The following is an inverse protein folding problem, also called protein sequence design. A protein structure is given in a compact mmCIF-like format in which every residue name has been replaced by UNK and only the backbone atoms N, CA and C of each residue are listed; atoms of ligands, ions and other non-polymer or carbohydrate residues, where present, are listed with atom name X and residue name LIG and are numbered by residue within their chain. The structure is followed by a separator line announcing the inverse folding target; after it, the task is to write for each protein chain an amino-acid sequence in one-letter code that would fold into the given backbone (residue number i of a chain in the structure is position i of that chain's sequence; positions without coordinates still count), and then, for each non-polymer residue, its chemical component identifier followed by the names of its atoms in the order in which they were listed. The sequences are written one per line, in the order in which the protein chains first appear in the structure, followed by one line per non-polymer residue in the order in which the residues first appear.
data_IF_917409674873
#
_entry.id   IF_917409674873
#
_cell.length_a   1.000
_cell.length_b   1.000
_cell.length_c   1.000
_cell.angle_alpha   90.00
_cell.angle_beta   90.00
_cell.angle_gamma   90.00
#
_symmetry.space_group_name_H-M   'P 1'
#
loop_
_entity.id
_entity.type
_entity.pdbx_description
1 polymer ?
#
# COMPACT_ATOMS: atom_id res chain seq x y z
N UNK A 1 -7.63 -20.17 2.44
CA UNK A 1 -9.28 -19.34 3.02
C UNK A 1 -9.45 -18.39 2.08
N UNK A 2 -10.58 -18.26 1.19
CA UNK A 2 -11.03 -17.27 0.40
C UNK A 2 -12.35 -16.51 1.01
N UNK A 3 -12.78 -15.53 1.34
CA UNK A 3 -13.20 -14.92 2.04
C UNK A 3 -14.91 -15.19 1.47
N UNK A 4 -15.88 -15.19 2.15
CA UNK A 4 -17.43 -15.43 2.04
C UNK A 4 -17.74 -14.16 1.46
N UNK A 5 -17.94 -13.86 0.34
CA UNK A 5 -18.20 -13.23 -0.40
C UNK A 5 -19.55 -13.18 -1.46
N UNK A 6 -20.61 -13.46 -0.28
CA UNK A 6 -21.73 -14.00 -0.65
C UNK A 6 -22.74 -13.00 -1.37
N UNK A 7 -22.75 -12.07 -0.20
CA UNK A 7 -23.55 -11.09 -0.38
C UNK A 7 -23.47 -9.58 -0.93
N UNK A 8 -24.18 -8.84 -1.81
CA UNK A 8 -23.70 -8.11 -3.10
C UNK A 8 -23.82 -6.25 -2.47
N UNK A 9 -23.32 -6.56 -0.80
CA UNK A 9 -23.83 -5.75 0.38
C UNK A 9 -22.24 -6.00 1.19
N UNK A 10 -21.65 -6.52 1.25
CA UNK A 10 -20.23 -6.78 1.00
C UNK A 10 -19.35 -5.61 1.11
N UNK A 11 -18.44 -5.34 1.97
CA UNK A 11 -17.92 -4.20 1.86
C UNK A 11 -16.02 -4.03 2.64
N UNK A 12 -14.91 -4.10 1.04
CA UNK A 12 -13.98 -4.51 1.74
C UNK A 12 -13.28 -2.79 2.01
N UNK A 13 -13.04 -2.49 3.14
CA UNK A 13 -12.29 -1.06 3.36
C UNK A 13 -11.07 -1.31 3.89
N UNK A 14 -9.81 -0.65 3.41
CA UNK A 14 -8.52 -0.83 3.67
C UNK A 14 -8.09 0.49 3.90
N UNK A 15 -7.37 0.66 5.31
CA UNK A 15 -6.48 1.63 5.56
C UNK A 15 -5.27 2.01 4.97
N UNK A 16 -5.37 2.81 4.47
CA UNK A 16 -4.45 3.64 3.64
C UNK A 16 -3.89 4.76 4.30
N UNK A 17 -2.76 5.88 4.09
CA UNK A 17 -2.16 6.57 4.18
C UNK A 17 -1.75 7.87 3.13
N UNK A 18 -1.83 9.41 3.42
CA UNK A 18 -1.61 9.71 2.06
C UNK A 18 0.35 9.50 2.02
N UNK A 19 0.68 9.09 2.88
CA UNK A 19 2.02 8.98 2.70
C UNK A 19 3.05 7.98 1.78
N UNK A 20 1.44 7.13 1.11
CA UNK A 20 1.78 6.23 -0.04
C UNK A 20 2.85 6.66 -1.05
N UNK A 21 2.19 8.41 -1.08
CA UNK A 21 2.15 8.95 -2.31
C UNK A 21 3.82 9.65 -1.90
N UNK A 22 5.37 9.47 -2.66
CA UNK A 22 6.54 10.52 -1.55
C UNK A 22 6.67 12.15 -2.20
N UNK A 23 5.61 12.06 -3.05
CA UNK A 23 4.98 13.61 -3.59
C UNK A 23 3.94 14.88 -2.87
N UNK A 24 3.17 13.68 -2.00
CA UNK A 24 2.38 14.22 -0.88
C UNK A 24 3.21 14.44 0.41
N UNK A 25 2.19 15.95 1.50
CA UNK A 25 2.73 16.27 2.17
C UNK A 25 3.21 15.08 2.91
N UNK A 26 4.51 14.67 3.93
CA UNK A 26 4.51 13.81 4.77
C UNK A 26 4.87 12.10 4.12
N UNK A 27 4.86 12.38 2.97
CA UNK A 27 4.80 11.01 1.78
C UNK A 27 6.84 11.30 2.09
N UNK A 28 7.46 12.07 2.77
CA UNK A 28 8.86 11.89 2.80
C UNK A 28 9.24 12.37 4.38
N UNK A 29 9.94 12.01 5.37
CA UNK A 29 10.85 12.77 6.64
C UNK A 29 11.50 13.73 5.96
N UNK A 30 11.16 14.65 6.48
CA UNK A 30 12.22 15.77 6.38
C UNK A 30 12.72 16.27 4.82
N UNK A 31 11.74 15.76 3.70
CA UNK A 31 12.10 15.80 2.60
C UNK A 31 13.23 15.06 1.88
N UNK A 32 13.71 14.05 2.86
CA UNK A 32 14.93 12.82 2.20
C UNK A 32 13.83 12.13 1.13
N UNK A 33 14.07 12.38 0.09
CA UNK A 33 13.45 11.27 -1.19
C UNK A 33 13.42 9.72 -0.57
N UNK A 34 15.02 9.48 0.09
CA UNK A 34 15.23 8.08 0.25
C UNK A 34 14.50 6.95 1.35
N UNK A 35 13.41 8.19 2.21
CA UNK A 35 12.54 7.25 3.04
C UNK A 35 11.01 7.29 2.54
N UNK A 36 11.17 8.04 1.04
CA UNK A 36 9.82 7.79 0.54
C UNK A 36 9.61 6.76 -0.05
N UNK A 37 7.69 6.67 -0.24
CA UNK A 37 7.45 5.38 -0.89
C UNK A 37 7.77 4.59 -2.20
N UNK A 38 8.53 3.43 -2.86
CA UNK A 38 9.43 2.59 -3.57
C UNK A 38 8.96 1.35 -3.81
N UNK A 39 8.86 0.76 -4.15
CA UNK A 39 8.56 -0.22 -4.33
C UNK A 39 9.79 -1.35 -5.52
N UNK A 40 10.55 -0.20 -5.94
CA UNK A 40 11.71 -0.92 -6.92
C UNK A 40 11.02 -1.66 -8.08
N UNK A 41 11.37 -2.83 -8.04
CA UNK A 41 11.28 -4.00 -9.11
C UNK A 41 10.53 -5.01 -8.37
N UNK A 42 10.26 -4.75 -6.85
CA UNK A 42 10.34 -6.28 -5.81
C UNK A 42 11.05 -7.11 -5.92
N UNK A 43 11.84 -6.80 -6.55
CA UNK A 43 13.07 -8.13 -5.88
C UNK A 43 13.39 -8.61 -4.36
N UNK A 44 12.56 -7.72 -3.33
CA UNK A 44 13.06 -8.23 -2.24
C UNK A 44 11.76 -9.10 -1.56
N UNK A 45 10.44 -8.80 -2.73
CA UNK A 45 9.59 -10.19 -2.62
C UNK A 45 9.67 -11.36 -2.89
N UNK A 46 9.56 -12.71 -2.01
CA UNK A 46 10.18 -13.85 -2.00
C UNK A 46 11.29 -14.25 -2.37
N UNK A 47 12.37 -12.99 -1.63
CA UNK A 47 13.52 -13.18 -1.75
C UNK A 47 14.34 -14.31 -0.72
N UNK A 48 14.89 -15.04 -1.11
CA UNK A 48 15.88 -16.04 -0.74
C UNK A 48 17.16 -15.43 0.05
N UNK A 49 17.41 -14.15 0.12
CA UNK A 49 18.82 -13.16 -0.10
C UNK A 49 18.82 -12.48 0.50
N UNK A 50 18.64 -12.67 1.76
CA UNK A 50 19.02 -11.55 3.09
C UNK A 50 18.33 -10.40 2.52
N UNK A 51 17.51 -9.70 1.76
CA UNK A 51 16.64 -8.45 1.63
C UNK A 51 16.07 -8.39 2.92
N UNK A 52 15.91 -7.10 3.26
CA UNK A 52 15.11 -6.63 4.41
C UNK A 52 14.07 -5.52 3.92
N UNK A 53 14.19 -4.88 2.78
CA UNK A 53 12.61 -4.06 2.23
C UNK A 53 12.38 -4.51 0.82
N UNK A 54 10.78 -4.41 0.85
CA UNK A 54 10.23 -4.97 -0.47
C UNK A 54 10.90 -4.42 -1.87
N UNK A 55 11.49 -3.73 -1.88
CA UNK A 55 12.42 -3.29 -2.82
C UNK A 55 14.16 -4.28 -3.65
N UNK A 56 13.85 -4.95 -2.35
CA UNK A 56 15.02 -5.97 -2.68
C UNK A 56 16.41 -5.18 -1.79
N UNK A 57 16.54 -3.48 -0.90
CA UNK A 57 17.25 -3.07 0.00
C UNK A 57 17.81 -4.08 1.11
N UNK A 58 18.66 -4.26 1.40
CA UNK A 58 19.96 -5.22 2.14
C UNK A 58 19.89 -4.76 3.98
N UNK A 59 19.83 -3.19 3.25
CA UNK A 59 19.62 -2.21 4.42
C UNK A 59 18.17 -2.05 4.70
N UNK A 60 17.70 -1.78 6.51
CA UNK A 60 16.03 -1.56 6.42
C UNK A 60 16.21 0.18 6.86
N UNK A 61 15.02 0.46 6.48
CA UNK A 61 14.51 1.78 6.44
C UNK A 61 13.46 1.98 7.28
N UNK A 62 13.07 1.97 8.20
CA UNK A 62 12.01 2.30 8.69
C UNK A 62 10.84 3.10 8.38
N UNK A 63 11.48 4.25 8.01
CA UNK A 63 10.48 5.07 7.62
C UNK A 63 9.82 4.98 6.13
N UNK A 64 10.88 4.46 4.96
CA UNK A 64 10.42 3.70 3.86
C UNK A 64 9.92 2.76 3.67
N UNK A 65 10.00 1.91 4.97
CA UNK A 65 9.22 0.94 5.20
C UNK A 65 7.71 0.70 5.51
N UNK A 66 7.47 1.95 6.26
CA UNK A 66 6.47 1.96 6.61
C UNK A 66 5.69 2.56 5.49
N UNK A 67 5.94 3.73 4.71
CA UNK A 67 5.77 4.53 3.35
C UNK A 67 5.42 3.35 2.41
N UNK A 68 6.52 2.21 1.95
CA UNK A 68 6.28 1.23 0.97
C UNK A 68 4.77 0.35 1.60
N UNK A 69 4.60 0.05 2.82
CA UNK A 69 3.34 -0.24 3.49
C UNK A 69 2.28 0.28 3.52
N UNK A 70 2.19 1.43 3.04
CA UNK A 70 0.77 2.19 2.68
C UNK A 70 0.83 2.11 1.08
N UNK A 71 1.74 2.33 0.61
CA UNK A 71 1.51 2.32 -0.95
C UNK A 71 0.87 0.40 -1.15
N UNK A 72 1.14 -0.43 -0.64
CA UNK A 72 1.10 -1.52 -0.52
C UNK A 72 -0.56 -2.07 -0.42
N UNK A 73 -0.95 -1.13 0.57
CA UNK A 73 -2.17 -0.89 1.19
C UNK A 73 -3.39 0.04 -0.46
N UNK A 74 -2.55 0.84 -0.94
CA UNK A 74 -3.63 1.23 -2.10
C UNK A 74 -3.46 0.43 -2.98
N UNK A 75 -2.65 -0.14 -3.34
CA UNK A 75 -2.53 -1.08 -4.84
C UNK A 75 -3.15 -2.75 -4.20
N UNK A 76 -3.16 -2.90 -3.21
CA UNK A 76 -4.04 -4.25 -2.60
C UNK A 76 -5.70 -3.43 -2.87
N UNK A 77 -5.80 -2.59 -2.15
CA UNK A 77 -7.27 -1.86 -2.18
C UNK A 77 -7.60 -2.03 -4.19
N UNK A 78 -6.61 -1.98 -4.99
CA UNK A 78 -7.19 -1.35 -6.56
C UNK A 78 -7.13 -3.19 -7.33
N UNK A 79 -6.09 -3.93 -6.66
CA UNK A 79 -6.34 -5.06 -7.12
C UNK A 79 -7.30 -5.78 -6.60
N UNK A 80 -7.65 -5.87 -5.28
CA UNK A 80 -9.20 -6.30 -4.70
C UNK A 80 -9.84 -6.16 -5.26
N UNK A 81 -10.23 -4.04 -5.93
CA UNK A 81 -11.46 -3.70 -6.80
C UNK A 81 -11.32 -4.71 -8.36
N UNK A 82 -10.60 -4.43 -8.67
CA UNK A 82 -10.22 -5.27 -10.06
C UNK A 82 -10.72 -6.70 -9.73
N UNK A 83 -10.51 -7.20 -8.96
CA UNK A 83 -10.89 -8.77 -9.06
C UNK A 83 -12.28 -9.23 -8.09
N UNK A 84 -12.80 -8.28 -7.74
CA UNK A 84 -14.18 -8.49 -6.69
C UNK A 84 -14.83 -7.32 -6.66
N UNK A 85 -15.06 -6.10 -7.56
CA UNK A 85 -15.58 -5.16 -7.19
C UNK A 85 -16.93 -5.19 -8.05
N UNK A 86 -17.26 -6.51 -8.45
CA UNK A 86 -18.90 -6.72 -9.10
C UNK A 86 -19.54 -7.52 -8.17
N UNK A 87 -18.65 -7.87 -6.97
CA UNK A 87 -19.39 -8.64 -5.84
C UNK A 87 -19.14 -7.89 -4.48
N UNK A 88 -18.06 -7.37 -4.37
CA UNK A 88 -17.89 -6.47 -2.91
C UNK A 88 -17.71 -4.70 -3.46
N UNK A 89 -17.85 -4.15 -2.57
CA UNK A 89 -17.44 -2.68 -2.62
C UNK A 89 -16.34 -2.98 -2.09
N UNK A 90 -15.26 -2.33 -2.77
CA UNK A 90 -13.73 -2.06 -2.11
C UNK A 90 -13.32 -0.48 -2.23
N UNK A 91 -12.99 -0.25 -0.96
CA UNK A 91 -12.67 1.43 -0.64
C UNK A 91 -11.19 1.33 -0.23
N UNK A 92 -10.13 2.33 -0.39
CA UNK A 92 -9.10 2.98 0.06
C UNK A 92 -9.11 3.92 1.10
N UNK A 93 -8.95 4.26 2.18
CA UNK A 93 -9.34 5.09 3.31
C UNK A 93 -8.10 5.62 3.88
N UNK A 94 -7.73 6.81 3.57
CA UNK A 94 -6.60 7.82 4.50
C UNK A 94 -7.26 8.18 5.71
N UNK A 95 -7.56 8.05 6.97
CA UNK A 95 -8.31 8.57 7.89
C UNK A 95 -7.79 10.09 8.13
N UNK A 96 -6.81 10.81 7.58
CA UNK A 96 -5.52 11.77 7.70
C UNK A 96 -5.88 12.66 6.25
N UNK A 97 -6.63 13.83 5.95
CA UNK A 97 -6.32 14.11 4.99
C UNK A 97 -7.55 13.65 3.71
N UNK A 98 -7.98 14.86 2.71
CA UNK A 98 -8.84 15.26 2.11
C UNK A 98 -9.57 13.57 1.36
N UNK A 99 -10.87 13.26 0.52
CA UNK A 99 -11.29 12.28 0.33
C UNK A 99 -10.53 12.58 -1.11
N UNK A 100 -9.68 11.47 -1.79
CA UNK A 100 -9.65 10.75 -2.90
C UNK A 100 -10.39 9.97 -3.42
N UNK A 101 -11.43 9.71 -4.49
CA UNK A 101 -12.01 8.72 -4.98
C UNK A 101 -10.88 8.02 -5.96
N UNK A 102 -10.46 7.13 -5.90
CA UNK A 102 -9.95 6.12 -7.21
C UNK A 102 -11.12 5.47 -7.07
#
# INVERSE_FOLDING_TARGET
MEPLLSDNRGRLVVTASGVHDPKSPGGTVQGDASTGATLGDLSGLGARSGAVMVDGATTYGGAKAYHDSKLCNVLFAREASCRWGERIGVRSFNPCGSWSRT
#
